data_IF_196497883182
#
_entry.id   IF_196497883182
#
_cell.length_a   1.000
_cell.length_b   1.000
_cell.length_c   1.000
_cell.angle_alpha   90.00
_cell.angle_beta   90.00
_cell.angle_gamma   90.00
#
_symmetry.space_group_name_H-M   'P 1'
#
loop_
_entity.id
_entity.type
_entity.pdbx_description
1 polymer ?
#
# COMPACT_ATOMS: atom_id res chain seq x y z
N UNK A 1 -16.00 32.45 29.33
CA UNK A 1 -15.31 31.15 28.83
C UNK A 1 -15.18 30.28 30.35
N UNK A 2 -16.24 28.87 30.72
CA UNK A 2 -15.98 28.54 31.66
C UNK A 2 -14.52 27.58 31.61
N UNK A 3 -13.88 27.18 32.74
CA UNK A 3 -12.14 26.60 32.60
C UNK A 3 -12.82 25.05 32.03
N UNK A 4 -13.95 24.14 32.25
CA UNK A 4 -14.06 23.40 31.55
C UNK A 4 -14.14 23.18 29.62
N UNK A 5 -14.73 24.60 29.25
CA UNK A 5 -14.74 24.38 27.77
C UNK A 5 -13.10 24.28 27.08
N UNK A 6 -11.90 24.88 28.17
CA UNK A 6 -10.77 24.91 27.39
C UNK A 6 -10.21 23.48 27.75
N UNK A 7 -10.67 22.98 29.14
CA UNK A 7 -9.70 21.37 29.28
C UNK A 7 -10.46 20.66 28.35
N UNK A 8 -12.17 21.01 27.80
CA UNK A 8 -11.94 19.65 26.76
C UNK A 8 -11.40 19.92 25.83
N UNK A 9 -11.39 21.31 25.05
CA UNK A 9 -10.39 21.44 24.05
C UNK A 9 -9.14 20.82 23.90
N UNK A 10 -9.02 20.96 24.94
CA UNK A 10 -6.96 20.38 25.58
C UNK A 10 -6.88 19.34 25.13
N UNK A 11 -8.14 18.55 25.49
CA UNK A 11 -8.37 16.96 25.58
C UNK A 11 -8.31 16.37 24.32
N UNK A 12 -9.57 17.02 23.79
CA UNK A 12 -9.89 16.60 22.38
C UNK A 12 -8.94 16.76 21.30
N UNK A 13 -7.68 17.93 21.48
CA UNK A 13 -7.02 17.77 20.70
C UNK A 13 -5.53 17.14 20.42
N UNK A 14 -5.61 16.57 22.25
CA UNK A 14 -4.56 15.39 22.28
C UNK A 14 -4.83 14.31 21.64
N UNK A 15 -6.49 14.01 22.33
CA UNK A 15 -6.91 12.32 21.31
C UNK A 15 -6.93 12.61 20.00
N UNK A 16 -6.69 13.84 19.69
CA UNK A 16 -7.12 13.83 17.92
C UNK A 16 -5.39 13.90 17.62
N UNK A 17 -4.72 14.12 18.25
CA UNK A 17 -3.03 13.82 18.05
C UNK A 17 -2.64 12.68 18.08
N UNK A 18 -3.12 11.67 19.08
CA UNK A 18 -2.39 10.25 19.21
C UNK A 18 -3.68 9.64 18.17
N UNK A 19 -4.60 10.08 17.68
CA UNK A 19 -5.35 9.59 16.68
C UNK A 19 -4.38 9.67 15.38
N UNK A 20 -3.97 10.59 14.95
CA UNK A 20 -3.08 11.01 13.83
C UNK A 20 -2.16 10.51 13.60
N UNK A 21 -1.09 10.32 14.87
CA UNK A 21 -0.03 9.44 14.87
C UNK A 21 -0.14 8.09 14.81
N UNK A 22 -1.25 7.67 15.30
CA UNK A 22 -1.09 6.25 15.10
C UNK A 22 -2.02 6.04 13.78
N UNK A 23 -2.63 6.39 13.30
CA UNK A 23 -2.24 5.84 11.63
C UNK A 23 -1.64 6.53 10.91
N UNK A 24 -0.67 7.19 10.92
CA UNK A 24 0.45 7.87 10.59
C UNK A 24 1.74 6.53 10.46
N UNK A 25 1.89 6.21 11.66
CA UNK A 25 2.63 5.29 12.32
C UNK A 25 2.44 3.88 11.30
N UNK A 26 0.66 3.61 11.36
CA UNK A 26 0.29 2.15 10.38
C UNK A 26 0.35 2.61 8.96
N UNK A 27 -0.12 4.06 8.37
CA UNK A 27 0.32 4.04 7.07
C UNK A 27 1.80 3.92 6.53
N UNK A 28 2.67 4.26 7.43
CA UNK A 28 4.09 3.91 6.94
C UNK A 28 4.54 2.50 7.30
N UNK A 29 3.80 1.65 7.58
CA UNK A 29 4.20 0.22 8.07
C UNK A 29 3.58 -0.65 6.54
N UNK A 30 1.99 -0.09 6.14
CA UNK A 30 1.62 -0.72 5.43
C UNK A 30 2.34 0.24 4.07
N UNK A 31 3.21 1.33 3.75
CA UNK A 31 3.72 1.73 2.29
C UNK A 31 4.70 0.69 2.37
N UNK A 32 5.92 0.51 3.59
CA UNK A 32 7.00 -0.17 3.76
C UNK A 32 6.46 -1.37 2.70
N UNK A 33 5.59 -2.03 3.59
CA UNK A 33 5.46 -3.54 2.88
C UNK A 33 4.54 -3.66 1.71
N UNK A 34 4.24 -2.49 1.26
CA UNK A 34 3.19 -2.26 -0.27
C UNK A 34 4.71 -2.32 -1.23
N UNK A 35 5.97 -1.42 -0.65
CA UNK A 35 7.03 -1.16 -1.38
C UNK A 35 7.33 -2.61 -1.70
N UNK A 36 8.32 -3.18 -1.04
CA UNK A 36 8.65 -4.48 -0.71
C UNK A 36 7.83 -5.78 -1.20
N UNK A 37 6.52 -5.55 -1.27
CA UNK A 37 5.59 -6.40 -2.17
C UNK A 37 5.91 -6.14 -3.79
N UNK A 38 5.41 -4.91 -4.24
CA UNK A 38 5.78 -4.44 -5.76
C UNK A 38 7.08 -5.01 -6.03
N UNK A 39 8.34 -4.58 -5.62
CA UNK A 39 9.55 -4.72 -5.93
C UNK A 39 9.95 -6.52 -5.83
N UNK A 40 9.40 -7.38 -4.91
CA UNK A 40 9.70 -8.68 -4.94
C UNK A 40 8.69 -9.03 -6.18
N UNK A 41 7.38 -8.91 -6.51
CA UNK A 41 7.15 -9.27 -7.25
C UNK A 41 7.86 -8.76 -9.16
N UNK A 42 8.42 -7.56 -8.88
CA UNK A 42 8.96 -7.69 -9.86
C UNK A 42 10.21 -8.20 -10.58
N UNK A 43 10.86 -8.54 -9.15
CA UNK A 43 12.21 -9.77 -8.99
C UNK A 43 11.62 -10.91 -9.68
N UNK A 44 10.46 -11.37 -8.72
CA UNK A 44 10.30 -12.90 -9.70
C UNK A 44 9.58 -12.65 -11.25
N UNK A 45 9.19 -11.69 -11.69
CA UNK A 45 8.65 -11.63 -12.81
C UNK A 45 10.11 -11.60 -13.83
N UNK A 46 11.44 -10.94 -13.51
CA UNK A 46 12.35 -11.03 -14.30
C UNK A 46 13.22 -12.34 -14.12
N UNK A 47 13.21 -12.98 -13.08
CA UNK A 47 13.72 -14.15 -12.73
C UNK A 47 12.81 -15.32 -13.42
N UNK A 48 11.22 -14.89 -13.51
CA UNK A 48 10.73 -16.31 -14.04
C UNK A 48 10.57 -16.00 -15.98
N UNK A 49 10.34 -14.90 -16.42
CA UNK A 49 10.94 -14.52 -17.88
C UNK A 49 12.28 -15.14 -18.31
N UNK A 50 13.25 -14.68 -17.48
CA UNK A 50 14.31 -15.61 -17.91
C UNK A 50 14.54 -16.92 -18.11
N UNK A 51 14.10 -17.86 -16.59
CA UNK A 51 13.91 -18.42 -16.66
C UNK A 51 13.29 -19.86 -18.00
N UNK A 52 12.06 -19.29 -18.04
CA UNK A 52 11.33 -19.61 -19.09
C UNK A 52 11.45 -18.83 -20.30
N UNK A 53 11.76 -18.21 -20.82
CA UNK A 53 12.63 -17.11 -21.86
C UNK A 53 10.87 -15.82 -22.38
N UNK A 54 10.19 -16.20 -21.38
CA UNK A 54 8.84 -15.75 -21.61
C UNK A 54 9.01 -14.12 -21.71
N UNK A 55 8.09 -13.42 -22.96
CA UNK A 55 8.29 -12.37 -23.51
C UNK A 55 7.21 -10.79 -22.64
N UNK A 56 7.79 -9.89 -22.84
CA UNK A 56 6.73 -8.95 -21.64
C UNK A 56 4.64 -9.12 -21.80
N UNK A 57 4.79 -9.55 -22.62
CA UNK A 57 3.13 -9.90 -22.69
C UNK A 57 2.71 -10.78 -21.28
N UNK A 58 3.74 -11.58 -21.00
CA UNK A 58 3.34 -11.98 -19.54
C UNK A 58 3.06 -11.31 -18.05
N UNK A 59 3.32 -10.03 -18.38
CA UNK A 59 3.18 -8.78 -17.17
C UNK A 59 2.46 -8.32 -17.57
N UNK A 60 1.47 -8.63 -19.40
CA UNK A 60 0.22 -7.71 -19.14
C UNK A 60 -1.37 -9.55 -18.44
N UNK A 61 -0.72 -9.90 -18.94
CA UNK A 61 -1.58 -10.91 -18.75
C UNK A 61 -1.50 -11.41 -17.27
N UNK A 62 -0.62 -11.34 -16.72
CA UNK A 62 -0.50 -11.55 -14.73
C UNK A 62 -0.95 -10.31 -14.50
N UNK A 63 -1.32 -9.03 -15.17
CA UNK A 63 -1.51 -7.66 -14.72
C UNK A 63 -3.26 -8.22 -14.14
N UNK A 64 -3.70 -8.96 -15.63
CA UNK A 64 -5.27 -8.94 -16.14
C UNK A 64 -6.19 -9.91 -14.38
N UNK A 65 -5.15 -11.26 -14.45
CA UNK A 65 -5.22 -11.78 -13.71
C UNK A 65 -5.58 -11.64 -12.12
N UNK A 66 -4.42 -10.93 -11.78
CA UNK A 66 -4.28 -10.20 -10.18
C UNK A 66 -5.64 -9.07 -10.45
N UNK A 67 -5.82 -8.31 -10.78
CA UNK A 67 -6.70 -7.53 -11.11
C UNK A 67 -8.14 -7.94 -11.02
N UNK A 68 -8.72 -9.47 -11.80
CA UNK A 68 -9.62 -10.01 -11.54
C UNK A 68 -10.05 -10.88 -10.16
N UNK A 69 -8.79 -11.13 -9.39
CA UNK A 69 -8.88 -11.60 -8.30
C UNK A 69 -9.09 -10.75 -7.23
N UNK A 70 -7.99 -9.48 -7.32
CA UNK A 70 -8.53 -8.70 -6.25
C UNK A 70 -9.06 -7.65 -6.21
N UNK A 71 -10.39 -7.78 -6.51
CA UNK A 71 -11.52 -6.61 -6.77
C UNK A 71 -11.63 -5.68 -5.67
N UNK A 72 -11.21 -4.15 -6.00
CA UNK A 72 -11.50 -3.20 -5.56
C UNK A 72 -10.45 -2.95 -4.47
N UNK A 73 -9.19 -3.60 -4.78
CA UNK A 73 -7.58 -3.05 -4.97
C UNK A 73 -7.34 -2.46 -5.00
N UNK A 74 -7.18 -1.16 -4.84
CA UNK A 74 -5.65 -0.44 -6.25
C UNK A 74 -4.68 -0.70 -6.25
N UNK A 75 -4.13 -1.28 -7.79
CA UNK A 75 -3.15 -1.37 -7.81
C UNK A 75 -3.02 -2.70 -8.62
N UNK A 76 -1.67 -3.71 -9.35
CA UNK A 76 -1.56 -4.79 -9.77
C UNK A 76 -1.45 -4.31 -11.44
N UNK A 77 -1.57 -3.15 -12.07
CA UNK A 77 -1.78 -2.89 -13.59
C UNK A 77 -0.19 -3.66 -13.66
N UNK A 78 0.30 -3.65 -14.92
CA UNK A 78 1.00 -4.33 -15.75
C UNK A 78 2.25 -2.95 -15.51
N UNK A 79 1.92 -1.77 -15.48
CA UNK A 79 2.90 -0.51 -15.05
C UNK A 79 3.19 -0.69 -13.80
N UNK A 80 2.63 -1.13 -12.57
CA UNK A 80 2.93 -1.37 -11.03
C UNK A 80 3.79 -2.83 -11.24
N UNK A 81 3.91 -3.62 -11.85
CA UNK A 81 4.35 -4.37 -11.30
C UNK A 81 5.95 -4.85 -12.06
N UNK A 82 6.40 -3.70 -12.82
CA UNK A 82 8.15 -3.45 -13.55
C UNK A 82 8.82 -2.37 -12.77
#
# INVERSE_FOLDING_TARGET
MTTLDKTFIEFFADIKRQIKEARYRALQVVNKEKITLYWNIGKTICERQQQYGWGKSVVELLAAELQKEFVGIDGFSARNLW
#
